data_IF_497382444207
#
_entry.id   IF_497382444207
#
_cell.length_a   1.000
_cell.length_b   1.000
_cell.length_c   1.000
_cell.angle_alpha   90.00
_cell.angle_beta   90.00
_cell.angle_gamma   90.00
#
_symmetry.space_group_name_H-M   'P 1'
#
loop_
_entity.id
_entity.type
_entity.pdbx_description
1 polymer ?
#
# COMPACT_ATOMS: atom_id res chain seq x y z
N UNK A 1 1.08 12.29 6.30
CA UNK A 1 2.36 11.52 6.49
C UNK A 1 2.87 11.82 8.47
N UNK A 2 3.67 11.15 8.65
CA UNK A 2 4.14 11.07 9.56
C UNK A 2 5.33 11.93 9.36
N UNK A 3 5.78 12.99 9.87
CA UNK A 3 6.69 13.74 9.29
C UNK A 3 8.27 13.49 9.95
N UNK A 4 8.36 12.36 10.67
CA UNK A 4 9.46 11.87 11.39
C UNK A 4 9.36 10.46 10.24
N UNK A 5 10.59 10.91 9.92
CA UNK A 5 11.00 8.68 9.07
C UNK A 5 11.24 7.88 10.07
N UNK A 6 10.63 8.06 11.23
CA UNK A 6 10.59 7.12 12.17
C UNK A 6 9.69 5.88 12.02
N UNK A 7 9.65 4.59 12.64
CA UNK A 7 9.01 3.81 12.60
C UNK A 7 8.43 3.81 13.77
N UNK A 8 6.90 3.69 14.25
CA UNK A 8 6.70 3.30 15.70
C UNK A 8 5.83 1.85 15.34
N UNK A 9 5.73 1.33 16.79
CA UNK A 9 4.99 0.36 17.40
C UNK A 9 3.72 0.48 17.47
N UNK A 10 3.16 -0.69 16.39
CA UNK A 10 1.68 -0.76 16.17
C UNK A 10 1.06 -1.26 17.24
N UNK A 11 1.58 -1.87 17.93
CA UNK A 11 1.27 -2.73 19.17
C UNK A 11 0.88 -2.60 20.89
N UNK A 12 0.29 -2.82 21.14
CA UNK A 12 0.36 -2.72 22.85
C UNK A 12 1.59 -3.05 23.61
N UNK A 13 1.70 -4.19 23.47
CA UNK A 13 2.81 -4.76 24.25
C UNK A 13 3.60 -5.52 22.90
N UNK A 14 4.90 -5.42 22.81
CA UNK A 14 5.81 -6.13 21.88
C UNK A 14 7.25 -6.59 22.63
N UNK A 15 7.94 -7.84 22.41
CA UNK A 15 9.07 -7.82 23.14
C UNK A 15 9.76 -8.30 21.70
N UNK A 16 11.35 -7.11 21.35
CA UNK A 16 12.21 -7.64 20.50
C UNK A 16 12.78 -9.12 20.53
N UNK A 17 12.36 -9.97 20.01
CA UNK A 17 13.34 -11.12 19.61
C UNK A 17 14.65 -11.39 18.95
N UNK A 18 14.25 -10.72 17.90
CA UNK A 18 15.54 -10.82 16.59
C UNK A 18 15.32 -9.38 15.93
N UNK A 19 16.97 -9.17 15.60
CA UNK A 19 17.34 -7.69 15.11
C UNK A 19 18.55 -8.42 13.93
N UNK A 20 18.00 -8.59 12.61
CA UNK A 20 18.95 -9.15 11.70
C UNK A 20 18.99 -8.20 10.65
N UNK A 21 20.36 -8.54 9.69
CA UNK A 21 20.30 -7.61 8.45
C UNK A 21 20.36 -9.02 7.23
N UNK A 22 19.97 -8.74 5.64
CA UNK A 22 19.68 -9.96 5.15
C UNK A 22 19.99 -8.81 3.29
N UNK A 23 20.82 -9.80 2.59
CA UNK A 23 21.03 -8.74 1.50
C UNK A 23 19.64 -8.91 0.75
N UNK A 24 19.88 -7.34 0.00
CA UNK A 24 18.71 -6.67 -1.21
C UNK A 24 19.05 -6.80 -2.32
N UNK A 25 18.04 -6.66 -3.37
CA UNK A 25 18.74 -6.24 -4.66
C UNK A 25 18.88 -4.88 -4.88
N UNK A 26 19.74 -4.21 -5.40
CA UNK A 26 19.89 -3.11 -5.77
C UNK A 26 19.27 -2.17 -7.04
N UNK A 27 18.00 -2.01 -6.91
CA UNK A 27 16.67 -1.63 -7.62
C UNK A 27 17.27 0.06 -8.06
N UNK A 28 17.59 0.80 -6.72
CA UNK A 28 17.66 2.06 -6.65
C UNK A 28 19.06 2.26 -6.21
N UNK A 29 19.57 3.49 -6.57
CA UNK A 29 21.31 4.33 -6.14
C UNK A 29 21.10 4.37 -4.65
N UNK A 30 20.06 4.75 -4.56
CA UNK A 30 19.72 5.56 -2.69
C UNK A 30 18.99 4.81 -1.77
N UNK A 31 19.15 2.92 -1.88
CA UNK A 31 19.21 2.20 -1.37
C UNK A 31 20.27 1.51 -0.31
N UNK A 32 19.67 1.31 0.87
CA UNK A 32 20.44 0.94 1.59
C UNK A 32 20.93 -0.66 0.59
N UNK A 33 22.51 -0.93 1.44
CA UNK A 33 22.77 -1.99 0.75
C UNK A 33 22.31 -3.11 1.28
N UNK A 34 21.91 -3.16 2.61
CA UNK A 34 21.21 -4.74 3.42
C UNK A 34 20.06 -4.10 4.10
N UNK A 35 18.72 -5.19 3.88
CA UNK A 35 17.35 -4.86 4.23
C UNK A 35 17.43 -5.51 5.80
N UNK A 36 16.85 -4.40 6.80
CA UNK A 36 16.77 -5.09 8.12
C UNK A 36 15.39 -5.50 8.40
N UNK A 37 15.83 -6.39 8.90
CA UNK A 37 14.64 -7.08 9.72
C UNK A 37 14.44 -7.08 11.50
N UNK A 38 13.24 -7.10 11.74
CA UNK A 38 13.30 -6.97 13.16
C UNK A 38 12.12 -7.98 13.17
N UNK A 39 11.87 -9.06 14.15
CA UNK A 39 11.06 -10.05 14.79
C UNK A 39 10.52 -9.36 16.21
N UNK A 40 9.28 -9.07 16.55
CA UNK A 40 8.65 -9.01 17.53
C UNK A 40 7.80 -9.86 18.13
N UNK A 41 7.43 -10.49 18.86
CA UNK A 41 7.07 -11.54 20.00
C UNK A 41 6.10 -10.97 20.47
N UNK A 42 5.16 -11.04 19.97
CA UNK A 42 3.50 -10.48 19.93
C UNK A 42 2.89 -11.38 21.50
N UNK A 43 3.34 -13.03 21.86
CA UNK A 43 2.82 -13.34 22.99
C UNK A 43 2.15 -14.73 21.90
N UNK A 44 1.89 -15.79 22.35
CA UNK A 44 1.16 -16.86 21.87
C UNK A 44 1.66 -17.65 20.73
N UNK A 45 3.18 -17.65 20.70
CA UNK A 45 3.82 -18.16 19.41
C UNK A 45 3.57 -16.97 18.14
N UNK A 46 3.14 -16.07 18.38
CA UNK A 46 2.76 -14.97 16.92
C UNK A 46 4.10 -13.98 17.06
N UNK A 47 4.45 -13.49 16.22
CA UNK A 47 5.61 -12.66 15.87
C UNK A 47 5.30 -11.57 14.62
N UNK A 48 5.74 -9.94 14.72
CA UNK A 48 5.79 -9.38 13.81
C UNK A 48 6.85 -9.49 12.97
N UNK A 49 6.90 -9.70 11.73
CA UNK A 49 8.04 -9.41 10.88
C UNK A 49 8.15 -8.36 10.49
N UNK A 50 9.59 -7.30 10.97
CA UNK A 50 8.88 -5.89 10.20
C UNK A 50 10.18 -6.21 9.13
N UNK A 51 10.22 -5.28 7.98
CA UNK A 51 11.28 -4.74 7.15
C UNK A 51 11.07 -3.13 7.16
N UNK A 52 12.41 -2.87 6.49
CA UNK A 52 12.80 -1.43 5.79
C UNK A 52 12.94 -0.40 7.30
N UNK A 53 12.85 -0.60 8.11
CA UNK A 53 13.42 0.05 9.11
C UNK A 53 14.80 -0.38 9.90
N UNK A 54 15.60 0.73 9.87
CA UNK A 54 16.64 0.56 10.23
C UNK A 54 16.87 0.55 12.08
N UNK A 55 17.00 -0.44 12.68
CA UNK A 55 16.76 -0.69 14.33
C UNK A 55 17.40 0.16 15.15
N UNK A 56 16.70 0.62 16.58
CA UNK A 56 17.31 1.74 16.95
C UNK A 56 16.57 0.42 18.23
N UNK A 57 17.00 -0.51 18.38
CA UNK A 57 16.74 -1.41 19.06
C UNK A 57 17.19 -2.51 19.83
N UNK A 58 17.35 -3.16 21.04
CA UNK A 58 18.01 -4.35 21.72
C UNK A 58 16.99 -5.54 21.84
N UNK A 59 18.03 -6.72 21.69
CA UNK A 59 17.36 -7.48 21.76
C UNK A 59 16.74 -7.86 23.14
N UNK A 60 15.35 -8.52 23.43
CA UNK A 60 14.36 -8.55 25.19
C UNK A 60 14.22 -7.11 25.13
N UNK A 61 14.46 -6.42 24.49
CA UNK A 61 13.50 -4.78 24.83
C UNK A 61 11.92 -5.10 24.74
N UNK A 62 11.62 -4.44 26.03
CA UNK A 62 10.00 -4.21 25.85
C UNK A 62 9.34 -3.12 25.09
N UNK A 63 8.34 -3.15 24.28
CA UNK A 63 7.75 -2.04 23.53
C UNK A 63 6.43 -2.09 23.83
N UNK A 64 5.78 -0.89 23.70
CA UNK A 64 4.32 -0.37 23.94
C UNK A 64 4.01 0.46 22.54
N UNK A 65 2.61 0.56 21.96
CA UNK A 65 2.45 1.17 21.21
C UNK A 65 2.51 2.65 20.99
N UNK A 66 3.38 3.12 19.87
CA UNK A 66 4.19 3.99 20.05
C UNK A 66 5.55 4.38 20.06
N UNK A 67 6.20 3.11 20.91
CA UNK A 67 7.59 3.43 20.56
C UNK A 67 8.37 3.12 19.31
N UNK A 68 9.11 3.82 19.22
CA UNK A 68 10.23 3.85 18.27
C UNK A 68 10.93 2.38 17.76
N UNK A 69 10.55 2.24 16.87
CA UNK A 69 11.39 0.67 16.74
C UNK A 69 12.64 1.31 15.79
N UNK A 70 12.62 2.48 15.37
CA UNK A 70 13.96 2.93 14.40
C UNK A 70 13.44 3.59 13.05
N UNK A 71 14.17 4.33 11.86
CA UNK A 71 14.27 5.06 11.24
C UNK A 71 14.07 3.94 9.48
N UNK A 72 13.05 5.01 9.09
CA UNK A 72 13.01 4.21 7.69
C UNK A 72 13.63 4.29 6.92
N UNK A 73 14.13 3.57 5.87
CA UNK A 73 15.10 3.32 4.82
C UNK A 73 14.99 2.79 3.91
N UNK A 74 15.46 3.50 2.52
CA UNK A 74 15.20 3.18 1.43
C UNK A 74 15.30 1.35 1.40
N UNK A 75 14.58 0.68 0.96
CA UNK A 75 15.20 -0.58 0.60
C UNK A 75 15.48 -1.25 -0.65
N UNK A 76 16.28 -1.95 -0.96
CA UNK A 76 16.62 -2.15 -2.45
C UNK A 76 15.59 -2.98 -2.86
N UNK A 77 14.56 -3.35 -2.17
CA UNK A 77 13.54 -3.95 -2.91
C UNK A 77 12.08 -3.08 -3.91
N UNK A 78 12.39 -2.13 -3.30
CA UNK A 78 11.77 -0.66 -3.36
C UNK A 78 12.23 -0.48 -5.10
N UNK A 79 10.99 0.10 -5.69
CA UNK A 79 10.75 0.32 -6.93
C UNK A 79 10.82 1.87 -6.77
N UNK A 80 11.24 3.05 -7.99
CA UNK A 80 11.40 3.98 -8.03
C UNK A 80 10.34 4.59 -7.95
N UNK A 81 8.94 4.39 -7.51
CA UNK A 81 7.79 5.17 -6.89
C UNK A 81 7.54 4.52 -5.71
N UNK A 82 8.41 3.84 -5.16
CA UNK A 82 7.78 3.58 -3.75
C UNK A 82 8.56 4.44 -2.68
N UNK A 83 7.50 4.94 -1.55
CA UNK A 83 7.54 5.65 -0.41
C UNK A 83 8.22 4.46 0.22
N UNK A 84 9.13 5.64 1.48
CA UNK A 84 9.76 5.32 2.57
C UNK A 84 8.56 4.75 3.30
N UNK A 85 8.33 3.29 3.91
CA UNK A 85 7.66 2.78 4.69
C UNK A 85 7.62 1.47 5.42
N UNK A 86 6.89 1.56 6.51
CA UNK A 86 7.49 0.13 7.05
C UNK A 86 6.11 -1.00 6.30
N UNK A 87 7.22 -2.34 6.46
CA UNK A 87 6.56 -3.66 5.83
C UNK A 87 6.25 -4.06 7.24
N UNK A 88 5.04 -4.78 7.23
CA UNK A 88 5.00 -5.82 8.66
C UNK A 88 4.06 -6.67 8.18
N UNK A 89 4.48 -7.83 8.76
CA UNK A 89 3.67 -9.23 8.66
C UNK A 89 3.23 -9.82 9.97
N UNK A 90 2.40 -10.52 10.12
CA UNK A 90 1.83 -11.05 11.39
C UNK A 90 2.49 -12.57 11.01
N UNK A 91 3.08 -13.32 11.94
CA UNK A 91 3.91 -14.65 11.47
C UNK A 91 3.87 -15.85 12.65
N UNK A 92 3.46 -16.81 12.54
CA UNK A 92 4.35 -17.89 13.69
C UNK A 92 5.74 -18.08 13.80
N UNK A 93 6.00 -18.24 14.79
CA UNK A 93 7.62 -17.70 15.39
C UNK A 93 8.09 -18.45 14.56
N UNK A 94 8.26 -20.02 13.98
CA UNK A 94 8.55 -20.82 13.51
C UNK A 94 8.84 -20.35 11.78
N UNK A 95 8.05 -19.72 11.53
CA UNK A 95 7.80 -19.62 10.23
C UNK A 95 8.63 -17.88 9.76
N UNK A 96 8.84 -17.03 10.90
CA UNK A 96 9.29 -16.15 10.47
C UNK A 96 10.03 -15.16 9.04
N UNK A 97 10.56 -16.32 9.15
CA UNK A 97 11.76 -15.37 8.14
C UNK A 97 10.98 -15.81 6.32
N UNK A 98 9.94 -16.43 6.00
CA UNK A 98 9.59 -16.74 5.13
C UNK A 98 8.95 -15.56 4.45
N UNK A 99 8.91 -15.61 2.81
CA UNK A 99 8.59 -14.34 2.04
C UNK A 99 7.38 -13.95 2.00
N UNK A 100 6.49 -15.56 2.05
CA UNK A 100 4.88 -15.38 1.98
C UNK A 100 4.44 -16.24 3.19
N UNK A 101 2.91 -16.07 3.09
CA UNK A 101 2.08 -17.19 3.89
C UNK A 101 1.93 -16.46 5.30
N UNK A 102 2.38 -15.05 5.68
CA UNK A 102 1.92 -14.22 6.66
C UNK A 102 0.58 -14.51 6.85
N UNK A 103 0.13 -14.59 8.45
CA UNK A 103 -1.24 -14.82 9.15
C UNK A 103 -2.04 -13.36 8.37
N UNK A 104 -3.56 -13.48 7.85
CA UNK A 104 -4.13 -12.91 7.47
C UNK A 104 -4.72 -12.03 8.50
N UNK A 105 -5.18 -10.53 8.27
CA UNK A 105 -5.71 -9.14 8.94
C UNK A 105 -7.48 -9.06 8.20
N UNK A 106 -8.17 -9.05 9.61
CA UNK A 106 -9.41 -8.59 9.66
C UNK A 106 -9.33 -6.87 9.76
N UNK A 107 -10.26 -6.00 8.30
CA UNK A 107 -10.13 -5.01 8.48
C UNK A 107 -11.56 -4.84 9.24
N UNK A 108 -11.58 -4.18 10.60
CA UNK A 108 -13.27 -4.56 11.35
C UNK A 108 -13.67 -2.71 11.35
N UNK A 109 -12.99 -1.54 10.74
CA UNK A 109 -13.65 -0.55 11.33
C UNK A 109 -12.57 0.55 9.88
N UNK A 110 -14.04 0.41 8.86
CA UNK A 110 -13.23 1.35 7.98
C UNK A 110 -14.94 2.21 7.81
N UNK A 111 -15.25 3.38 7.90
CA UNK A 111 -16.49 4.34 7.68
C UNK A 111 -16.95 3.21 5.92
N UNK A 112 -18.30 3.18 5.71
CA UNK A 112 -18.72 2.94 4.53
C UNK A 112 -19.59 3.80 4.12
N UNK A 113 -19.56 4.73 2.81
CA UNK A 113 -20.49 5.53 2.56
C UNK A 113 -21.34 5.34 1.50
N UNK A 114 -20.88 4.05 0.30
CA UNK A 114 -21.30 3.55 -0.89
C UNK A 114 -20.07 4.07 -1.79
N UNK A 115 -20.37 3.47 -2.68
CA UNK A 115 -18.95 3.49 -4.19
C UNK A 115 -19.90 3.94 -5.20
N UNK A 116 -19.42 5.04 -5.43
CA UNK A 116 -20.24 5.34 -7.02
C UNK A 116 -19.02 5.04 -8.10
N UNK A 117 -18.88 4.09 -8.51
CA UNK A 117 -17.67 3.88 -9.87
C UNK A 117 -17.54 4.93 -10.78
N UNK A 118 -16.57 6.14 -10.90
CA UNK A 118 -16.39 7.05 -11.59
C UNK A 118 -15.07 6.90 -12.86
N UNK A 119 -16.20 6.76 -13.89
CA UNK A 119 -15.20 6.75 -15.52
C UNK A 119 -14.30 7.84 -15.59
N UNK A 120 -14.19 8.88 -14.75
CA UNK A 120 -13.52 9.61 -14.60
C UNK A 120 -13.35 10.44 -13.25
N UNK A 121 -12.59 10.76 -12.85
CA UNK A 121 -11.72 11.34 -11.71
C UNK A 121 -10.76 12.73 -12.42
N UNK A 122 -11.02 13.86 -11.65
CA UNK A 122 -10.62 14.79 -11.76
C UNK A 122 -10.25 15.14 -10.53
N UNK A 123 -8.82 15.66 -10.30
CA UNK A 123 -7.84 15.40 -9.32
C UNK A 123 -6.99 17.43 -9.73
N UNK A 124 -5.87 17.58 -8.29
CA UNK A 124 -5.14 18.27 -8.53
C UNK A 124 -4.01 17.61 -7.66
N UNK A 125 -2.68 18.13 -8.21
CA UNK A 125 -1.47 16.87 -7.55
C UNK A 125 -1.34 18.26 -6.38
N UNK A 126 -1.09 17.62 -5.44
CA UNK A 126 -0.89 17.83 -3.79
C UNK A 126 0.36 17.67 -3.43
N UNK A 127 1.54 16.89 -3.97
CA UNK A 127 2.71 16.69 -3.47
C UNK A 127 3.56 15.67 -5.15
N UNK A 128 4.73 16.41 -5.00
CA UNK A 128 5.46 15.91 -6.56
C UNK A 128 6.69 15.07 -5.77
N UNK A 129 6.91 14.16 -5.86
CA UNK A 129 8.15 13.43 -5.79
C UNK A 129 8.76 13.28 -7.10
N UNK A 130 10.08 12.35 -6.97
CA UNK A 130 11.18 12.24 -8.35
C UNK A 130 9.98 11.52 -9.57
N UNK A 131 9.53 10.35 -8.73
CA UNK A 131 8.97 9.30 -9.95
C UNK A 131 7.48 8.97 -9.63
N UNK A 132 7.28 10.17 -8.91
CA UNK A 132 5.40 9.55 -8.39
C UNK A 132 4.85 11.29 -8.05
N UNK A 133 3.22 11.17 -8.13
CA UNK A 133 2.72 12.70 -7.76
C UNK A 133 1.76 12.38 -7.08
N UNK A 134 1.30 13.16 -5.98
CA UNK A 134 -0.24 12.27 -5.41
C UNK A 134 -0.81 13.33 -5.82
N UNK A 135 -1.97 13.08 -5.70
CA UNK A 135 -3.75 13.68 -6.58
C UNK A 135 -4.36 13.85 -5.58
N UNK A 136 -4.95 14.45 -5.19
CA UNK A 136 -6.66 14.86 -4.46
C UNK A 136 -7.63 14.74 -5.11
N UNK A 137 -8.50 13.95 -5.28
CA UNK A 137 -9.66 14.39 -6.21
C UNK A 137 -9.97 15.31 -5.48
N UNK A 138 -11.01 16.29 -6.72
CA UNK A 138 -11.46 17.18 -6.33
C UNK A 138 -13.05 17.38 -5.91
N UNK A 139 -13.58 15.90 -6.14
CA UNK A 139 -15.14 16.05 -5.26
C UNK A 139 -14.77 14.25 -4.68
N UNK A 140 -15.42 14.24 -3.56
CA UNK A 140 -15.49 12.99 -2.62
C UNK A 140 -16.19 11.90 -3.57
N UNK A 141 -15.70 11.35 -4.85
CA UNK A 141 -16.24 10.52 -5.57
C UNK A 141 -16.82 9.13 -4.45
N UNK A 142 -16.01 9.16 -3.29
CA UNK A 142 -15.97 8.11 -2.51
C UNK A 142 -15.83 8.20 -1.35
N UNK A 143 -16.31 8.00 -0.50
CA UNK A 143 -16.39 8.15 1.04
C UNK A 143 -16.08 6.30 1.63
N UNK A 144 -15.46 5.95 1.09
CA UNK A 144 -14.75 4.38 0.96
C UNK A 144 -13.38 3.65 1.72
N UNK A 145 -12.83 3.25 1.71
CA UNK A 145 -11.60 3.14 2.29
C UNK A 145 -10.46 3.60 1.34
N UNK A 146 -10.67 3.82 -0.04
CA UNK A 146 -9.62 4.26 -0.92
C UNK A 146 -10.27 5.30 -1.60
N UNK A 147 -9.74 6.01 -2.69
CA UNK A 147 -10.28 7.66 -3.30
C UNK A 147 -10.25 6.95 -4.88
N UNK A 148 -10.64 5.79 -5.49
CA UNK A 148 -10.96 4.96 -6.74
C UNK A 148 -12.22 3.59 -6.04
N UNK A 149 -13.05 4.55 -6.94
CA UNK A 149 -14.37 3.18 -6.90
C UNK A 149 -14.46 3.19 -8.88
N UNK A 150 -13.79 1.45 -8.77
CA UNK A 150 -14.34 0.43 -9.88
C UNK A 150 -16.03 0.03 -9.83
N UNK A 151 -16.72 0.20 -10.88
CA UNK A 151 -18.14 -0.23 -10.06
C UNK A 151 -18.57 -0.35 -8.75
N UNK A 152 -18.81 -1.03 -8.44
CA UNK A 152 -19.12 -1.43 -6.77
C UNK A 152 -18.43 -1.96 -5.89
N UNK A 153 -16.70 -1.63 -6.08
CA UNK A 153 -15.10 -1.73 -5.28
C UNK A 153 -14.19 -1.00 -5.39
N UNK A 154 -13.48 -0.99 -4.49
CA UNK A 154 -12.65 -0.20 -4.22
C UNK A 154 -11.19 -0.52 -4.73
N UNK A 155 -10.56 0.29 -5.70
CA UNK A 155 -9.26 -0.27 -5.70
C UNK A 155 -8.11 0.03 -4.84
N UNK A 156 -7.24 -0.96 -4.93
CA UNK A 156 -6.12 -1.09 -3.96
C UNK A 156 -5.07 -1.63 -4.22
N UNK A 157 -3.69 -0.76 -4.08
CA UNK A 157 -2.72 -1.23 -4.46
C UNK A 157 -2.33 -0.82 -5.74
N UNK A 158 -1.43 -1.28 -6.72
CA UNK A 158 -1.00 0.03 -7.96
C UNK A 158 -1.43 -1.01 -9.47
N UNK A 159 -1.85 -0.07 -10.22
CA UNK A 159 -2.23 -0.74 -11.50
C UNK A 159 -1.37 0.24 -12.63
N UNK A 160 -1.27 -0.17 -13.44
CA UNK A 160 -1.02 -1.83 -14.16
C UNK A 160 0.54 -1.94 -13.81
N UNK A 161 1.30 -0.96 -13.44
CA UNK A 161 2.63 -1.48 -12.98
C UNK A 161 2.83 -2.26 -12.18
N UNK A 162 2.11 -2.79 -11.44
CA UNK A 162 2.12 -4.07 -10.67
C UNK A 162 1.47 -5.28 -11.48
N UNK A 163 1.06 -5.28 -12.66
CA UNK A 163 0.28 -6.10 -13.41
C UNK A 163 -1.34 -6.84 -12.85
N UNK A 164 -1.57 -6.53 -11.82
CA UNK A 164 -2.66 -6.63 -10.99
C UNK A 164 -2.74 -5.62 -9.41
N UNK A 165 -4.01 -5.75 -9.26
CA UNK A 165 -4.60 -4.92 -8.41
C UNK A 165 -5.42 -5.56 -7.30
N UNK A 166 -5.84 -5.05 -5.77
CA UNK A 166 -6.93 -5.54 -5.43
C UNK A 166 -7.69 -4.90 -5.63
N UNK A 167 -9.46 -4.89 -5.52
CA UNK A 167 -10.75 -4.16 -5.19
C UNK A 167 -10.95 -5.36 -4.13
N UNK A 168 -11.94 -3.81 -3.38
CA UNK A 168 -12.66 -3.92 -1.87
C UNK A 168 -13.68 -3.79 -2.33
N UNK A 169 -14.69 -4.80 -2.25
CA UNK A 169 -16.20 -4.49 -1.67
C UNK A 169 -17.17 -5.50 -0.69
N UNK A 170 -17.49 -5.16 -0.20
CA UNK A 170 -18.56 -5.68 0.87
C UNK A 170 -19.50 -6.82 0.50
N UNK A 171 -19.89 -6.86 -0.78
CA UNK A 171 -20.77 -7.74 -1.04
C UNK A 171 -20.24 -8.62 -2.55
N UNK A 172 -18.51 -8.98 -2.76
CA UNK A 172 -18.17 -9.83 -3.58
C UNK A 172 -18.97 -11.52 -3.27
N UNK A 173 -19.26 -12.10 -4.16
CA UNK A 173 -19.95 -13.65 -4.08
C UNK A 173 -18.77 -14.46 -3.87
N UNK A 174 -17.38 -14.03 -4.43
CA UNK A 174 -16.30 -14.73 -3.90
C UNK A 174 -15.06 -13.52 -3.54
N UNK A 175 -13.51 -14.06 -3.04
CA UNK A 175 -12.93 -13.38 -2.44
C UNK A 175 -12.57 -13.58 -1.06
N UNK A 176 -11.38 -13.22 -1.09
CA UNK A 176 -10.68 -12.96 0.58
C UNK A 176 -11.58 -12.61 1.26
N UNK A 177 -12.15 -13.13 2.80
CA UNK A 177 -12.69 -12.28 3.43
C UNK A 177 -11.73 -11.65 4.58
N UNK A 178 -12.04 -9.84 4.49
CA UNK A 178 -11.13 -9.11 4.99
C UNK A 178 -11.78 -8.37 6.52
N UNK A 179 -13.06 -8.90 7.06
CA UNK A 179 -14.01 -8.58 7.59
C UNK A 179 -14.88 -7.81 6.87
N UNK A 180 -14.78 -6.27 6.88
CA UNK A 180 -16.08 -5.16 6.83
C UNK A 180 -15.86 -5.19 5.26
N UNK A 181 -14.58 -5.92 4.07
CA UNK A 181 -14.58 -6.17 2.87
C UNK A 181 -14.17 -7.30 2.26
N UNK A 182 -14.39 -8.05 1.46
CA UNK A 182 -13.85 -8.81 0.76
C UNK A 182 -12.75 -8.49 -0.85
N UNK A 183 -11.74 -8.89 -0.77
CA UNK A 183 -11.18 -8.67 -1.77
C UNK A 183 -10.95 -9.45 -2.65
N UNK A 184 -10.79 -9.10 -4.26
CA UNK A 184 -10.75 -9.97 -5.12
C UNK A 184 -9.61 -9.18 -6.31
N UNK A 185 -8.74 -10.21 -6.39
CA UNK A 185 -7.42 -9.17 -7.70
C UNK A 185 -8.27 -9.40 -8.90
N UNK A 186 -7.81 -8.09 -9.34
CA UNK A 186 -8.00 -7.93 -10.60
C UNK A 186 -7.01 -8.36 -11.10
N UNK A 187 -7.05 -8.86 -12.78
CA UNK A 187 -5.33 -9.03 -13.57
C UNK A 187 -6.53 -8.71 -15.07
N UNK A 188 -5.62 -8.08 -16.08
CA UNK A 188 -6.05 -8.17 -17.47
C UNK A 188 -6.98 -7.36 -17.72
N UNK A 189 -7.04 -5.98 -16.48
CA UNK A 189 -8.45 -4.87 -16.91
C UNK A 189 -7.62 -3.81 -18.00
N UNK A 190 -7.89 -3.43 -18.87
CA UNK A 190 -7.53 -2.29 -19.73
C UNK A 190 -7.34 -0.74 -18.48
N UNK A 191 -6.09 -0.63 -18.68
CA UNK A 191 -5.41 0.12 -17.65
C UNK A 191 -6.13 1.80 -18.31
N UNK A 192 -6.08 2.31 -17.17
CA UNK A 192 -6.57 3.84 -16.98
C UNK A 192 -5.76 4.46 -18.21
N UNK A 193 -6.71 5.59 -18.70
CA UNK A 193 -5.57 6.91 -19.71
C UNK A 193 -5.03 7.51 -18.52
N UNK A 194 -3.88 8.18 -18.80
CA UNK A 194 -3.45 8.80 -17.54
C UNK A 194 -2.65 9.79 -19.00
N UNK A 195 -2.58 11.25 -18.29
CA UNK A 195 -1.74 12.06 -18.45
C UNK A 195 0.12 12.04 -18.44
N UNK A 196 0.77 12.23 -19.75
CA UNK A 196 2.13 11.91 -19.43
C UNK A 196 2.58 12.42 -18.24
N UNK A 197 3.83 12.03 -17.72
CA UNK A 197 4.13 11.29 -18.38
C UNK A 197 3.90 9.95 -17.48
N UNK A 198 2.68 9.90 -16.71
CA UNK A 198 1.96 8.60 -15.92
C UNK A 198 1.92 7.31 -16.63
N UNK A 199 2.38 6.42 -16.09
CA UNK A 199 2.44 4.89 -16.61
C UNK A 199 1.02 4.18 -16.01
N UNK A 200 0.99 4.75 -14.99
CA UNK A 200 -0.15 4.17 -13.73
C UNK A 200 -0.48 5.01 -12.63
N UNK A 201 -1.33 4.16 -11.99
CA UNK A 201 -1.86 4.65 -10.46
C UNK A 201 -1.90 3.30 -9.60
N UNK A 202 -1.53 4.06 -7.99
CA UNK A 202 -1.90 3.26 -7.02
C UNK A 202 -3.13 4.00 -5.95
N UNK A 203 -3.17 3.32 -4.86
CA UNK A 203 -4.42 3.70 -4.32
C UNK A 203 -4.40 2.92 -2.30
N UNK A 204 -4.42 3.36 -1.35
CA UNK A 204 -4.09 2.65 -0.54
C UNK A 204 -5.45 3.24 0.35
N UNK A 205 -5.51 2.19 1.51
CA UNK A 205 -6.59 1.99 2.67
C UNK A 205 -6.44 3.57 3.60
N UNK A 206 -7.09 4.09 3.74
CA UNK A 206 -7.43 5.33 4.62
C UNK A 206 -6.43 6.49 4.38
N UNK A 207 -6.37 6.49 2.64
CA UNK A 207 -5.74 7.79 2.30
C UNK A 207 -6.50 8.08 1.03
N UNK A 208 -6.49 9.31 0.88
CA UNK A 208 -7.65 10.05 0.16
C UNK A 208 -7.07 10.98 -1.02
N UNK A 209 -5.50 9.79 -1.14
CA UNK A 209 -4.93 10.48 -2.58
C UNK A 209 -4.44 9.30 -3.49
N UNK A 210 -5.13 9.37 -4.98
CA UNK A 210 -4.40 8.41 -5.96
C UNK A 210 -2.72 8.86 -6.51
N UNK A 211 -2.00 8.20 -5.97
CA UNK A 211 -0.83 7.88 -6.81
C UNK A 211 -0.61 7.96 -7.89
N UNK A 212 -0.23 8.80 -8.68
CA UNK A 212 0.45 8.58 -10.17
C UNK A 212 1.94 8.28 -10.25
N UNK A 213 2.47 7.17 -11.04
CA UNK A 213 3.49 7.04 -10.96
C UNK A 213 4.28 7.16 -12.16
N UNK A 214 5.40 7.02 -12.32
CA UNK A 214 6.50 7.08 -13.87
C UNK A 214 7.71 6.37 -13.59
N UNK A 215 7.96 6.26 -14.56
CA UNK A 215 9.27 5.65 -15.07
C UNK A 215 10.27 6.38 -15.06
N UNK A 216 10.61 7.43 -16.07
CA UNK A 216 10.96 8.44 -15.67
C UNK A 216 10.78 9.72 -14.66
N UNK A 217 12.37 10.36 -14.41
CA UNK A 217 12.02 10.93 -13.45
C UNK A 217 11.05 12.52 -14.07
N UNK A 218 10.39 12.77 -12.84
CA UNK A 218 9.05 13.84 -13.67
C UNK A 218 9.78 15.11 -13.45
N UNK A 219 9.15 15.62 -14.88
CA UNK A 219 9.69 16.72 -15.55
C UNK A 219 8.27 17.61 -15.59
N UNK A 220 8.27 19.49 -15.70
CA UNK A 220 6.85 19.68 -15.57
C UNK A 220 5.57 19.35 -15.11
N UNK A 221 5.48 18.85 -14.07
CA UNK A 221 4.19 18.75 -13.14
C UNK A 221 5.09 19.11 -11.72
N UNK A 222 3.96 20.11 -11.29
CA UNK A 222 3.54 20.88 -10.35
C UNK A 222 2.63 20.41 -9.46
N UNK A 223 2.79 21.29 -8.12
CA UNK A 223 1.67 20.85 -6.93
C UNK A 223 1.07 22.37 -7.39
N UNK A 224 -0.62 22.04 -7.47
CA UNK A 224 -1.92 22.39 -8.12
C UNK A 224 -2.11 22.17 -9.77
N UNK A 225 -1.09 21.30 -10.28
CA UNK A 225 -1.73 21.05 -11.56
C UNK A 225 -3.17 20.41 -11.64
N UNK A 226 -3.63 20.18 -12.84
CA UNK A 226 -5.27 19.71 -12.79
C UNK A 226 -4.97 18.23 -13.48
N UNK A 227 -5.22 17.16 -12.83
CA UNK A 227 -5.84 15.97 -13.23
C UNK A 227 -6.89 15.32 -13.55
N UNK A 228 -7.05 14.67 -14.67
CA UNK A 228 -7.87 13.67 -14.97
C UNK A 228 -7.31 12.59 -14.88
N UNK A 229 -8.02 11.43 -14.93
CA UNK A 229 -7.53 10.12 -14.88
C UNK A 229 -8.95 9.15 -15.46
N UNK A 230 -9.36 8.71 -16.48
CA UNK A 230 -10.10 8.41 -17.19
C UNK A 230 -9.60 6.51 -17.22
N UNK A 231 -10.92 5.67 -17.04
CA UNK A 231 -11.53 4.59 -17.11
C UNK A 231 -12.09 4.30 -18.16
N UNK A 232 -11.79 3.53 -19.17
CA UNK A 232 -12.91 2.48 -19.80
C UNK A 232 -13.64 1.11 -19.31
N UNK A 233 -14.26 1.92 -17.90
CA UNK A 233 -15.27 0.21 -17.61
C UNK A 233 -16.00 0.03 -18.50
N UNK A 234 -15.86 -1.60 -18.93
CA UNK A 234 -17.35 -1.96 -19.49
C UNK A 234 -18.49 -1.93 -18.65
N UNK A 235 -19.64 -1.64 -18.93
CA UNK A 235 -20.78 -1.96 -18.48
C UNK A 235 -21.48 -3.12 -18.01
N UNK A 236 -21.51 -3.33 -16.59
CA UNK A 236 -21.80 -4.26 -15.97
C UNK A 236 -21.13 -4.94 -15.07
N UNK A 237 -19.38 -4.23 -14.52
CA UNK A 237 -18.19 -4.43 -13.96
C UNK A 237 -18.34 -5.48 -12.67
N UNK A 238 -19.38 -5.71 -12.07
CA UNK A 238 -20.18 -6.10 -10.87
C UNK A 238 -19.83 -7.39 -11.24
N UNK A 239 -20.21 -8.17 -12.57
CA UNK A 239 -20.18 -9.26 -13.37
C UNK A 239 -18.56 -9.89 -13.87
N UNK A 240 -17.93 -8.85 -13.96
CA UNK A 240 -16.94 -9.40 -15.00
C UNK A 240 -15.73 -9.84 -14.53
N UNK A 241 -15.05 -10.99 -16.06
CA UNK A 241 -13.93 -12.01 -15.82
C UNK A 241 -12.67 -11.78 -15.53
N UNK A 242 -12.57 -10.44 -14.93
CA UNK A 242 -11.28 -9.68 -14.37
C UNK A 242 -11.20 -10.05 -12.86
N UNK A 243 -12.03 -9.95 -11.76
CA UNK A 243 -12.06 -10.72 -11.20
C UNK A 243 -11.81 -12.01 -10.33
N UNK A 244 -10.90 -12.62 -10.14
CA UNK A 244 -10.14 -14.17 -9.38
C UNK A 244 -10.33 -13.72 -7.99
N UNK A 245 -10.86 -14.65 -7.56
CA UNK A 245 -11.50 -14.79 -5.74
C UNK A 245 -9.85 -15.87 -5.45
#
# INVERSE_FOLDING_TARGET
YFSGGEALSPFEEARVLEVRWFDAPRRRRDAVEREPFIALWLGGGLVAKILHVEPRLRIGERLVLGDPLGRLVVSGYFYHWSEKHMHLELRVVHDRYRARGGARVKLLVVPWLGAVGAARIYGEVVYVDRHFALVKPRRPHTEGPTPIALGQGFLEGGYPHYRYAAVLAPRFRSGLDLGTFRAATIENMPPPELPRPFVGIATFIGRPYVKLVSREPLRGVAEGDPVEIRWSVPDGAAQTPFYRA
#
